data_IF_023822378499
#
_entry.id   IF_023822378499
#
_cell.length_a   1.000
_cell.length_b   1.000
_cell.length_c   1.000
_cell.angle_alpha   90.00
_cell.angle_beta   90.00
_cell.angle_gamma   90.00
#
_symmetry.space_group_name_H-M   'P 1'
#
loop_
_entity.id
_entity.type
_entity.pdbx_description
1 polymer ?
#
# COMPACT_ATOMS: atom_id res chain seq x y z
N UNK A 1 -8.14 17.97 -11.03
CA UNK A 1 -8.18 18.64 -12.01
C UNK A 1 -8.76 19.15 -12.34
N UNK A 2 -8.82 20.63 -12.81
CA UNK A 2 -9.75 21.23 -12.96
C UNK A 2 -10.26 20.75 -14.35
N UNK A 3 -11.75 21.38 -14.89
CA UNK A 3 -12.16 20.84 -15.90
C UNK A 3 -13.18 21.64 -16.72
N UNK A 4 -14.06 21.06 -17.54
CA UNK A 4 -15.06 22.15 -18.20
C UNK A 4 -16.16 20.64 -18.53
N UNK A 5 -17.63 21.19 -18.73
CA UNK A 5 -18.34 20.18 -19.04
C UNK A 5 -20.08 21.48 -19.32
N UNK A 6 -20.42 21.07 -20.61
CA UNK A 6 -21.33 21.98 -20.99
C UNK A 6 -21.30 23.86 -20.57
N UNK A 7 -19.99 24.23 -21.11
CA UNK A 7 -19.37 25.22 -20.74
C UNK A 7 -18.66 25.96 -19.76
N UNK A 8 -19.20 25.05 -18.66
CA UNK A 8 -18.89 25.59 -17.38
C UNK A 8 -17.89 25.25 -16.44
N UNK A 9 -16.87 25.67 -16.37
CA UNK A 9 -15.35 25.85 -15.73
C UNK A 9 -15.62 25.06 -14.47
N UNK A 10 -15.02 23.82 -13.92
CA UNK A 10 -14.64 23.62 -12.59
C UNK A 10 -13.55 23.67 -12.15
N UNK A 11 -12.82 24.21 -10.70
CA UNK A 11 -11.59 24.34 -10.59
C UNK A 11 -11.44 22.94 -9.94
N UNK A 12 -9.96 22.57 -9.84
CA UNK A 12 -9.20 21.38 -9.36
C UNK A 12 -9.10 21.69 -7.38
N UNK A 13 -9.25 20.24 -7.07
CA UNK A 13 -9.04 20.44 -5.28
C UNK A 13 -10.36 20.38 -4.71
N UNK A 14 -11.14 20.51 -5.64
CA UNK A 14 -12.84 20.72 -4.77
C UNK A 14 -13.39 19.52 -4.28
N UNK A 15 -13.90 19.29 -3.01
CA UNK A 15 -14.31 18.71 -1.98
C UNK A 15 -15.77 18.34 -2.34
N UNK A 16 -15.79 17.08 -2.47
CA UNK A 16 -17.10 16.71 -2.56
C UNK A 16 -18.25 16.29 -1.31
N UNK A 17 -19.31 16.51 -1.67
CA UNK A 17 -20.57 16.82 -0.33
C UNK A 17 -21.75 15.79 -0.52
N UNK A 18 -21.85 15.98 -1.74
CA UNK A 18 -22.98 15.03 -2.31
C UNK A 18 -23.24 14.39 -3.65
N UNK A 19 -23.69 13.32 -3.43
CA UNK A 19 -24.09 12.62 -4.86
C UNK A 19 -25.54 12.46 -4.78
N UNK A 20 -26.33 12.54 -6.06
CA UNK A 20 -27.46 12.54 -5.83
C UNK A 20 -28.56 12.90 -5.23
N UNK A 21 -28.18 14.16 -4.52
CA UNK A 21 -28.75 14.38 -3.67
C UNK A 21 -29.00 14.37 -1.62
N UNK A 22 -28.11 13.02 -1.73
CA UNK A 22 -27.67 12.52 -0.65
C UNK A 22 -26.42 13.19 -0.44
N UNK A 23 -25.72 13.16 1.33
CA UNK A 23 -24.44 13.68 1.75
C UNK A 23 -23.84 12.30 1.05
N UNK A 24 -22.31 13.06 0.95
CA UNK A 24 -21.29 12.04 0.16
C UNK A 24 -21.08 10.65 1.04
N UNK A 25 -21.39 10.68 2.33
CA UNK A 25 -21.06 9.60 3.44
C UNK A 25 -22.33 8.60 3.76
N UNK A 26 -23.11 9.35 3.57
CA UNK A 26 -24.25 8.72 3.73
C UNK A 26 -24.80 7.80 2.12
N UNK A 27 -24.34 8.60 1.07
CA UNK A 27 -24.56 7.97 0.00
C UNK A 27 -23.57 6.92 -0.42
N UNK A 28 -22.24 6.73 0.03
CA UNK A 28 -20.95 5.61 -0.50
C UNK A 28 -21.50 4.51 0.94
N UNK A 29 -21.94 4.69 1.78
CA UNK A 29 -22.43 4.00 2.69
C UNK A 29 -23.32 3.07 2.08
N UNK A 30 -24.50 3.13 1.17
CA UNK A 30 -25.06 2.71 0.24
C UNK A 30 -24.64 2.02 -0.18
N UNK A 31 -23.45 1.84 -0.92
CA UNK A 31 -22.60 1.26 -2.08
C UNK A 31 -21.99 0.06 -1.62
N UNK A 32 -21.44 0.02 -0.52
CA UNK A 32 -20.54 -1.08 0.17
C UNK A 32 -20.71 -2.39 -0.39
N UNK A 33 -21.93 -3.08 -0.67
CA UNK A 33 -22.27 -4.36 -1.44
C UNK A 33 -21.74 -3.92 -2.67
N UNK A 34 -21.52 -2.97 -3.46
CA UNK A 34 -21.45 -3.04 -4.93
C UNK A 34 -20.25 -2.61 -5.18
N UNK A 35 -19.12 -2.47 -4.50
CA UNK A 35 -17.49 -2.25 -4.61
C UNK A 35 -16.79 -3.50 -3.81
N UNK A 36 -15.45 -3.26 -4.87
CA UNK A 36 -14.53 -3.92 -4.34
C UNK A 36 -13.47 -3.56 -4.99
N UNK A 37 -12.19 -3.43 -4.08
CA UNK A 37 -11.59 -3.73 -2.80
C UNK A 37 -12.22 -2.26 -1.50
N UNK A 38 -13.27 -2.76 -0.62
CA UNK A 38 -13.14 -1.70 0.22
C UNK A 38 -12.10 -1.44 0.92
N UNK A 39 -12.21 -0.17 0.90
CA UNK A 39 -11.12 0.65 2.28
C UNK A 39 -11.41 0.83 3.83
N UNK A 40 -10.36 1.15 4.15
CA UNK A 40 -10.88 1.36 5.73
C UNK A 40 -10.62 2.93 6.23
N UNK A 41 -11.54 3.96 6.26
CA UNK A 41 -11.12 4.99 7.01
C UNK A 41 -10.92 5.01 8.58
N UNK A 42 -9.65 4.74 8.95
CA UNK A 42 -9.24 4.81 10.30
C UNK A 42 -9.51 5.61 11.17
N UNK A 43 -9.44 7.21 10.62
CA UNK A 43 -9.51 8.16 11.60
C UNK A 43 -11.12 8.88 11.48
N UNK A 44 -12.02 8.63 10.66
CA UNK A 44 -13.44 7.92 10.93
C UNK A 44 -14.49 7.05 10.67
N UNK A 45 -13.45 5.94 11.25
CA UNK A 45 -14.24 4.55 11.60
C UNK A 45 -15.36 3.67 10.54
N UNK A 46 -14.75 3.95 9.16
CA UNK A 46 -16.02 3.50 8.23
C UNK A 46 -15.72 3.25 6.87
N UNK A 47 -16.27 2.34 6.30
CA UNK A 47 -15.58 1.51 5.35
C UNK A 47 -16.45 2.70 3.75
N UNK A 48 -15.25 2.68 2.89
CA UNK A 48 -15.43 3.87 1.86
C UNK A 48 -14.71 2.80 0.55
N UNK A 49 -15.20 3.44 -0.45
CA UNK A 49 -14.54 3.01 -2.11
C UNK A 49 -14.18 4.43 -3.03
N UNK A 50 -13.49 4.52 -3.75
CA UNK A 50 -13.08 5.54 -4.32
C UNK A 50 -13.63 5.82 -5.69
N UNK A 51 -14.36 4.64 -6.17
CA UNK A 51 -15.06 4.57 -7.51
C UNK A 51 -16.66 4.01 -6.97
N UNK A 52 -16.89 4.70 -6.05
CA UNK A 52 -18.42 4.56 -5.28
C UNK A 52 -19.18 5.19 -6.55
N UNK A 53 -18.53 6.17 -7.38
CA UNK A 53 -19.30 6.99 -8.33
C UNK A 53 -19.67 5.73 -9.91
N UNK A 54 -18.77 4.74 -9.67
CA UNK A 54 -19.04 3.78 -11.25
C UNK A 54 -20.14 2.98 -11.59
N UNK A 55 -20.36 3.05 -10.72
CA UNK A 55 -21.82 1.73 -10.93
C UNK A 55 -22.82 2.46 -11.84
N UNK A 56 -23.45 1.20 -12.18
CA UNK A 56 -24.23 1.98 -13.39
C UNK A 56 -25.82 2.17 -12.42
N UNK A 57 -25.93 2.39 -11.07
CA UNK A 57 -27.06 2.68 -10.00
C UNK A 57 -26.96 4.11 -9.96
N UNK A 58 -25.58 5.03 -10.33
CA UNK A 58 -25.48 5.68 -10.05
C UNK A 58 -26.61 7.01 -11.17
N UNK A 59 -26.32 6.54 -12.25
CA UNK A 59 -27.65 7.06 -13.71
C UNK A 59 -28.29 6.37 -13.82
N UNK A 60 -29.37 5.80 -12.78
CA UNK A 60 -30.48 5.42 -13.06
C UNK A 60 -31.68 6.43 -13.95
N UNK A 61 -31.31 7.81 -13.22
CA UNK A 61 -32.43 8.77 -14.06
C UNK A 61 -31.51 9.33 -14.59
N UNK A 62 -30.94 8.30 -15.46
CA UNK A 62 -29.55 9.15 -16.93
C UNK A 62 -28.64 10.10 -16.78
N UNK A 63 -28.44 10.98 -15.33
CA UNK A 63 -27.91 11.85 -14.81
C UNK A 63 -27.34 11.37 -13.59
N UNK A 64 -26.06 11.86 -13.53
CA UNK A 64 -25.19 11.75 -12.00
C UNK A 64 -25.16 13.71 -11.36
N UNK A 65 -25.55 13.81 -10.56
CA UNK A 65 -25.48 14.69 -9.99
C UNK A 65 -24.17 15.02 -8.70
N UNK A 66 -23.60 15.38 -8.41
CA UNK A 66 -22.40 15.85 -7.75
C UNK A 66 -22.51 17.23 -7.48
N UNK A 67 -22.38 17.74 -5.80
CA UNK A 67 -22.10 18.90 -5.36
C UNK A 67 -20.71 18.95 -4.64
N UNK A 68 -20.13 19.85 -5.02
CA UNK A 68 -18.97 20.16 -4.67
C UNK A 68 -18.46 21.74 -4.05
N UNK A 69 -17.57 21.64 -3.21
CA UNK A 69 -17.15 23.06 -2.51
C UNK A 69 -15.57 22.97 -2.55
N UNK A 70 -15.37 24.18 -3.31
CA UNK A 70 -14.09 24.57 -3.62
C UNK A 70 -13.32 24.95 -2.09
N UNK A 71 -12.37 25.77 -2.46
CA UNK A 71 -11.22 26.80 -1.89
C UNK A 71 -11.22 27.23 -0.86
N UNK A 72 -12.59 28.43 -1.60
CA UNK A 72 -13.49 29.38 -1.22
C UNK A 72 -14.58 29.10 -0.63
N UNK A 73 -14.70 27.80 -0.54
CA UNK A 73 -16.43 27.14 0.11
C UNK A 73 -17.46 27.40 -0.70
N UNK A 74 -17.22 27.72 -2.06
CA UNK A 74 -18.29 28.25 -3.07
C UNK A 74 -18.91 26.85 -3.54
N UNK A 75 -20.02 26.75 -3.32
CA UNK A 75 -20.82 25.41 -4.48
C UNK A 75 -20.82 25.19 -5.71
N UNK A 76 -20.50 24.03 -5.65
CA UNK A 76 -20.07 24.12 -7.67
C UNK A 76 -21.41 22.13 -7.85
N UNK A 77 -22.47 22.69 -8.63
CA UNK A 77 -23.06 21.71 -8.46
C UNK A 77 -22.79 21.30 -10.03
N UNK A 78 -22.75 19.87 -10.14
CA UNK A 78 -22.52 19.24 -11.83
C UNK A 78 -23.42 18.16 -11.48
N UNK A 79 -24.58 18.00 -12.87
CA UNK A 79 -24.89 17.36 -13.72
C UNK A 79 -24.52 16.86 -14.67
N UNK A 80 -23.80 15.28 -14.38
CA UNK A 80 -23.45 14.73 -15.66
C UNK A 80 -24.27 13.69 -16.06
N UNK A 81 -24.74 14.34 -17.89
CA UNK A 81 -25.85 12.79 -18.45
C UNK A 81 -25.07 11.74 -18.64
N UNK A 82 -25.80 10.65 -18.61
CA UNK A 82 -24.87 8.87 -18.83
C UNK A 82 -24.11 9.22 -19.79
N UNK A 83 -23.30 8.31 -19.91
CA UNK A 83 -22.11 8.36 -21.22
C UNK A 83 -21.52 9.89 -21.87
N UNK A 84 -21.93 10.73 -21.07
CA UNK A 84 -21.36 12.48 -21.01
C UNK A 84 -19.95 12.06 -20.71
N UNK A 85 -19.01 13.05 -21.14
CA UNK A 85 -17.51 13.12 -20.99
C UNK A 85 -17.28 14.46 -20.24
N UNK A 86 -16.36 15.07 -19.44
CA UNK A 86 -15.36 15.63 -19.29
C UNK A 86 -14.03 16.55 -19.63
N UNK A 87 -14.04 17.56 -20.11
CA UNK A 87 -12.53 18.02 -20.79
C UNK A 87 -11.67 18.71 -19.52
N UNK A 88 -10.88 17.95 -19.69
CA UNK A 88 -10.10 18.40 -18.41
C UNK A 88 -8.91 19.82 -19.19
N UNK A 89 -8.84 20.49 -18.05
CA UNK A 89 -8.40 22.09 -18.41
C UNK A 89 -6.84 21.58 -18.44
N UNK A 90 -6.18 21.04 -17.54
CA UNK A 90 -4.44 20.87 -17.66
C UNK A 90 -4.14 19.47 -17.82
N UNK A 91 -3.04 19.41 -18.39
CA UNK A 91 -2.49 18.12 -18.70
C UNK A 91 -1.91 17.31 -18.02
N UNK A 92 -1.99 15.77 -17.37
CA UNK A 92 -1.95 14.94 -16.38
C UNK A 92 -0.47 14.55 -17.29
N UNK A 93 1.12 14.83 -16.34
CA UNK A 93 2.31 14.18 -16.73
C UNK A 93 2.68 13.00 -15.85
N UNK A 94 2.09 12.95 -14.90
CA UNK A 94 2.09 11.50 -13.92
C UNK A 94 1.20 11.06 -13.39
N UNK A 95 1.28 9.80 -13.23
CA UNK A 95 0.58 8.63 -12.55
C UNK A 95 0.63 8.38 -11.15
N UNK A 96 0.01 9.27 -10.03
CA UNK A 96 -0.23 8.72 -9.01
C UNK A 96 -1.13 7.38 -8.68
N UNK A 97 -0.71 6.10 -8.58
CA UNK A 97 -1.62 4.75 -8.43
C UNK A 97 -0.57 3.64 -7.83
N UNK A 98 -1.26 2.84 -8.23
CA UNK A 98 -0.34 1.45 -8.58
C UNK A 98 0.42 1.54 -9.69
N UNK A 99 1.94 1.35 -9.59
CA UNK A 99 3.24 1.10 -10.63
C UNK A 99 2.45 -0.24 -11.71
N UNK A 100 3.76 -0.28 -12.73
CA UNK A 100 2.80 -1.54 -13.41
C UNK A 100 4.46 -1.69 -13.84
N UNK A 101 4.61 -2.98 -14.83
CA UNK A 101 5.86 -3.63 -15.41
C UNK A 101 6.66 -2.86 -16.22
N UNK A 102 6.40 -1.51 -16.72
CA UNK A 102 6.59 -0.51 -17.15
C UNK A 102 7.73 0.69 -16.44
N UNK A 103 7.37 0.55 -15.22
CA UNK A 103 7.28 1.56 -14.73
C UNK A 103 9.21 1.17 -13.98
N UNK A 104 10.16 2.14 -14.41
CA UNK A 104 11.41 1.65 -13.87
C UNK A 104 11.77 1.93 -13.06
N UNK A 105 12.86 0.88 -12.46
CA UNK A 105 13.31 1.20 -10.94
C UNK A 105 14.52 2.49 -11.28
N UNK A 106 14.67 3.75 -10.35
CA UNK A 106 14.65 4.52 -10.32
C UNK A 106 15.94 4.70 -9.36
N UNK A 107 17.04 4.89 -9.44
CA UNK A 107 18.05 4.68 -7.71
C UNK A 107 18.79 6.35 -8.14
N UNK A 108 19.28 6.87 -6.96
CA UNK A 108 20.27 8.04 -6.78
C UNK A 108 20.99 7.47 -5.57
N UNK A 109 22.07 8.42 -5.85
CA UNK A 109 23.15 8.60 -4.45
C UNK A 109 22.99 10.06 -4.26
N UNK A 110 22.54 10.27 -3.01
CA UNK A 110 22.61 11.27 -2.51
C UNK A 110 24.02 12.24 -1.55
N UNK A 111 25.24 12.77 -2.26
CA UNK A 111 26.25 12.82 -1.66
C UNK A 111 26.53 13.74 -0.07
N UNK A 112 25.57 14.55 -0.73
CA UNK A 112 25.61 15.73 0.75
C UNK A 112 24.70 14.64 1.93
N UNK A 113 23.78 14.20 2.00
CA UNK A 113 22.98 13.50 2.75
C UNK A 113 23.40 11.78 2.97
N UNK A 114 24.56 11.77 2.07
CA UNK A 114 24.75 9.95 2.03
C UNK A 114 23.38 9.01 2.05
N UNK A 115 22.99 8.98 1.14
CA UNK A 115 21.50 8.93 1.24
C UNK A 115 21.56 7.96 -0.36
N UNK A 116 21.74 6.63 -0.21
CA UNK A 116 21.14 5.83 -1.38
C UNK A 116 19.67 5.49 -1.31
N UNK A 117 19.70 6.38 -2.07
CA UNK A 117 17.38 6.21 -2.72
C UNK A 117 17.05 4.85 -4.10
N UNK A 118 16.37 4.17 -3.48
CA UNK A 118 15.73 3.31 -4.69
C UNK A 118 14.25 3.20 -4.73
N UNK A 119 13.97 3.08 -5.77
CA UNK A 119 12.54 3.24 -5.94
C UNK A 119 12.14 1.92 -6.49
N UNK A 120 11.22 0.90 -5.95
CA UNK A 120 11.22 -0.02 -6.12
C UNK A 120 9.83 -0.43 -6.73
N UNK A 121 9.63 -0.15 -7.84
CA UNK A 121 7.97 0.10 -8.29
C UNK A 121 7.42 -1.15 -8.54
N UNK A 122 7.95 -2.44 -8.40
CA UNK A 122 7.13 -3.97 -8.51
C UNK A 122 8.22 -4.81 -7.98
N UNK A 123 7.45 -5.91 -7.30
CA UNK A 123 8.13 -6.89 -6.55
C UNK A 123 8.49 -8.08 -7.57
N UNK A 124 9.45 -7.66 -8.48
CA UNK A 124 10.08 -9.01 -9.39
C UNK A 124 11.11 -9.42 -9.23
N UNK A 125 11.88 -10.63 -9.22
CA UNK A 125 12.50 -10.88 -7.95
C UNK A 125 14.36 -10.12 -8.68
N UNK A 126 14.34 -10.32 -9.93
CA UNK A 126 15.16 -9.69 -10.41
C UNK A 126 15.55 -8.19 -9.98
N UNK A 127 15.02 -7.84 -9.38
CA UNK A 127 15.10 -6.27 -9.19
C UNK A 127 15.79 -5.78 -7.97
N UNK A 128 15.53 -6.77 -6.97
CA UNK A 128 16.43 -7.23 -5.67
C UNK A 128 18.20 -7.33 -6.08
N UNK A 129 18.25 -7.94 -7.10
CA UNK A 129 19.95 -8.07 -7.61
C UNK A 129 20.37 -7.11 -8.41
N UNK A 130 19.40 -6.11 -9.17
CA UNK A 130 19.42 -5.00 -9.85
C UNK A 130 20.29 -3.73 -8.46
N UNK A 131 19.48 -3.85 -7.62
CA UNK A 131 19.47 -2.75 -7.04
C UNK A 131 20.86 -3.17 -5.79
N UNK A 132 20.97 -4.27 -5.60
CA UNK A 132 22.48 -4.89 -5.14
C UNK A 132 23.53 -4.08 -6.16
N UNK A 133 23.26 -4.28 -7.37
CA UNK A 133 24.27 -4.40 -8.66
C UNK A 133 24.74 -2.92 -8.67
N UNK A 134 23.95 -2.02 -8.49
CA UNK A 134 23.47 -0.08 -8.61
C UNK A 134 24.14 0.19 -7.43
N UNK A 135 24.18 -0.51 -5.73
CA UNK A 135 24.88 -0.01 -4.28
C UNK A 135 26.18 -0.39 -4.88
N UNK A 136 26.15 -1.64 -4.98
CA UNK A 136 27.62 -1.98 -4.96
C UNK A 136 28.77 -0.93 -5.45
N UNK A 137 28.83 -0.19 -6.58
CA UNK A 137 29.51 0.79 -6.54
C UNK A 137 30.01 1.88 -5.77
N UNK A 138 28.61 2.21 -5.34
CA UNK A 138 28.55 3.19 -4.50
C UNK A 138 29.00 3.37 -3.00
N UNK A 139 28.87 2.47 -2.51
CA UNK A 139 28.89 2.11 -0.83
C UNK A 139 30.36 1.00 -1.22
N UNK A 140 31.02 1.19 -2.19
CA UNK A 140 32.62 0.78 -2.58
C UNK A 140 33.34 2.07 -2.14
N UNK A 141 33.36 3.20 -3.04
CA UNK A 141 33.77 4.50 -3.06
C UNK A 141 33.27 5.48 -1.87
N UNK A 142 31.91 5.35 -1.65
CA UNK A 142 31.62 6.18 -0.84
C UNK A 142 30.92 5.62 0.19
N UNK A 143 31.07 6.73 1.07
CA UNK A 143 29.95 6.14 2.50
C UNK A 143 28.74 6.42 2.33
N UNK A 144 27.91 5.32 2.70
CA UNK A 144 26.33 5.31 2.86
C UNK A 144 25.92 5.00 4.07
N UNK A 145 25.13 6.39 4.19
CA UNK A 145 24.83 6.52 5.86
C UNK A 145 23.52 5.93 6.20
N UNK A 146 22.39 6.14 5.25
CA UNK A 146 21.25 5.56 4.96
C UNK A 146 20.80 4.87 3.49
N UNK A 147 19.62 4.05 4.10
CA UNK A 147 19.10 3.39 2.62
C UNK A 147 17.93 3.79 2.59
N UNK A 148 17.28 4.45 1.47
CA UNK A 148 15.73 4.65 1.33
C UNK A 148 15.22 3.72 -0.14
N UNK A 149 14.46 3.08 0.36
CA UNK A 149 13.75 1.74 -0.56
C UNK A 149 12.08 3.11 -0.64
N UNK A 150 12.01 3.01 -1.75
CA UNK A 150 10.68 3.65 -1.67
C UNK A 150 9.66 2.44 -2.83
N UNK A 151 8.62 1.78 -1.75
CA UNK A 151 7.55 0.72 -2.76
C UNK A 151 6.41 2.11 -3.21
N UNK A 152 6.15 2.75 -2.85
CA UNK A 152 4.86 3.41 -3.83
C UNK A 152 4.26 3.18 -4.45
N UNK A 153 3.26 3.08 -4.94
CA UNK A 153 2.48 2.35 -6.28
C UNK A 153 2.89 1.06 -6.39
N UNK A 154 3.44 0.43 -5.26
CA UNK A 154 3.77 -0.98 -5.60
C UNK A 154 3.35 -2.28 -5.01
N UNK A 155 2.44 -2.79 -6.49
CA UNK A 155 1.10 -3.72 -6.51
C UNK A 155 1.79 -5.27 -5.54
N UNK A 156 2.80 -5.29 -5.38
CA UNK A 156 3.71 -6.69 -5.28
C UNK A 156 3.85 -7.55 -6.01
N UNK A 157 4.08 -9.02 -5.75
CA UNK A 157 4.62 -9.79 -6.73
C UNK A 157 5.48 -11.11 -5.85
N UNK A 158 7.13 -11.13 -5.27
CA UNK A 158 7.67 -11.91 -5.14
C UNK A 158 8.64 -11.56 -3.39
N UNK A 159 8.14 -12.26 -2.33
CA UNK A 159 8.79 -11.54 -1.47
C UNK A 159 10.73 -11.44 -1.67
N UNK A 160 11.10 -12.42 -2.67
CA UNK A 160 12.42 -12.74 -2.71
C UNK A 160 12.53 -11.37 -3.46
N UNK A 161 11.96 -10.50 -3.87
CA UNK A 161 12.67 -9.18 -4.40
C UNK A 161 13.54 -8.40 -3.38
N UNK A 162 12.49 -8.16 -2.38
CA UNK A 162 13.16 -7.45 -1.49
C UNK A 162 14.13 -8.28 -0.30
N UNK A 163 14.09 -9.43 0.02
CA UNK A 163 15.03 -10.33 0.59
C UNK A 163 16.23 -10.02 -0.27
N UNK A 164 16.78 -10.69 -1.64
CA UNK A 164 17.50 -10.60 -2.12
C UNK A 164 18.55 -9.12 -2.05
N UNK A 165 17.49 -8.15 -2.06
CA UNK A 165 18.46 -6.85 -1.84
C UNK A 165 19.02 -6.48 -0.17
N UNK A 166 17.74 -6.65 0.70
CA UNK A 166 18.01 -6.86 2.16
C UNK A 166 19.08 -7.76 2.38
N UNK A 167 19.33 -9.18 2.20
CA UNK A 167 20.22 -9.98 2.27
C UNK A 167 21.37 -9.42 2.28
N UNK A 168 21.77 -8.39 1.27
CA UNK A 168 22.77 -7.73 0.96
C UNK A 168 23.23 -6.65 2.54
N UNK A 169 22.10 -5.96 2.75
CA UNK A 169 22.64 -4.41 3.17
C UNK A 169 22.37 -4.79 4.98
N UNK A 170 21.30 -5.81 5.54
CA UNK A 170 21.27 -6.00 6.92
C UNK A 170 22.24 -6.11 7.59
N UNK A 171 22.44 -6.23 8.77
CA UNK A 171 23.03 -6.38 9.25
C UNK A 171 22.51 -7.77 10.18
N UNK A 172 21.41 -8.06 10.40
CA UNK A 172 20.77 -9.15 10.96
C UNK A 172 20.00 -9.60 10.64
N UNK A 173 19.31 -10.96 10.87
CA UNK A 173 18.06 -11.78 10.52
C UNK A 173 16.88 -10.45 10.81
N UNK A 174 16.16 -10.44 9.46
CA UNK A 174 15.18 -9.81 9.82
C UNK A 174 14.30 -10.93 10.24
N UNK A 175 13.55 -10.74 11.11
CA UNK A 175 12.47 -12.07 11.42
C UNK A 175 11.36 -11.57 12.46
N UNK A 176 10.25 -12.34 12.62
CA UNK A 176 9.07 -12.04 13.53
C UNK A 176 8.35 -13.05 13.85
N UNK A 177 7.82 -13.06 14.61
CA UNK A 177 6.98 -13.85 15.39
C UNK A 177 5.66 -14.00 14.38
N UNK A 178 4.72 -14.82 13.46
CA UNK A 178 3.80 -14.51 12.35
C UNK A 178 2.79 -15.62 13.47
N UNK A 179 1.62 -14.89 12.90
CA UNK A 179 0.49 -15.70 13.61
C UNK A 179 -0.70 -14.98 12.12
N UNK A 180 -1.27 -16.12 11.43
CA UNK A 180 -1.91 -16.11 10.01
C UNK A 180 -3.55 -16.92 10.48
N UNK A 181 -4.31 -16.29 10.17
CA UNK A 181 -5.88 -17.27 10.45
C UNK A 181 -6.31 -17.23 8.64
N UNK A 182 -7.01 -18.79 8.84
CA UNK A 182 -7.41 -18.86 8.23
C UNK A 182 -8.83 -19.19 7.89
N UNK A 183 -9.87 -18.63 7.18
CA UNK A 183 -11.21 -19.31 7.45
C UNK A 183 -11.12 -21.12 6.95
N UNK A 184 -12.00 -21.88 8.31
CA UNK A 184 -12.13 -22.79 8.09
C UNK A 184 -13.44 -23.60 7.92
N UNK A 185 -13.74 -23.39 6.58
CA UNK A 185 -14.57 -24.17 5.28
C UNK A 185 -14.32 -24.83 4.98
N UNK A 186 -15.82 -25.96 4.49
CA UNK A 186 -15.10 -27.34 3.64
C UNK A 186 -14.66 -26.73 2.67
N UNK A 187 -14.26 -25.63 1.97
CA UNK A 187 -13.42 -25.50 0.96
C UNK A 187 -12.61 -25.89 0.94
N UNK A 188 -11.56 -24.64 2.46
CA UNK A 188 -10.17 -24.76 2.81
C UNK A 188 -10.15 -26.00 3.46
N UNK A 189 -11.10 -26.89 4.03
CA UNK A 189 -10.69 -28.37 4.50
C UNK A 189 -9.74 -28.91 3.87
N UNK A 190 -10.91 -28.82 2.36
CA UNK A 190 -10.48 -29.88 1.19
C UNK A 190 -9.05 -29.23 0.29
N UNK A 191 -9.28 -28.19 0.08
CA UNK A 191 -7.99 -27.19 -0.76
C UNK A 191 -6.65 -27.82 0.03
N UNK A 192 -6.29 -27.43 1.74
CA UNK A 192 -5.37 -27.20 2.65
C UNK A 192 -5.18 -28.78 3.23
N UNK A 193 -6.11 -29.56 2.50
CA UNK A 193 -6.33 -31.08 3.22
C UNK A 193 -5.97 -30.91 5.01
N UNK A 194 -7.06 -30.11 5.17
CA UNK A 194 -7.05 -29.81 7.05
C UNK A 194 -8.46 -29.88 7.44
N UNK A 195 -8.19 -30.33 8.53
CA UNK A 195 -9.50 -30.95 9.49
C UNK A 195 -9.50 -30.50 10.86
N UNK A 196 -10.39 -30.90 12.00
CA UNK A 196 -10.71 -30.56 13.63
C UNK A 196 -9.18 -31.23 13.87
N UNK A 197 -8.73 -32.32 13.85
CA UNK A 197 -8.23 -33.49 14.21
C UNK A 197 -6.50 -32.81 14.09
N UNK A 198 -6.26 -32.79 12.64
CA UNK A 198 -5.29 -31.98 12.48
C UNK A 198 -4.32 -30.59 12.48
N UNK A 199 -5.79 -29.77 13.10
CA UNK A 199 -5.15 -28.28 13.25
C UNK A 199 -5.14 -28.91 14.98
N UNK A 200 -5.60 -29.74 15.78
CA UNK A 200 -5.57 -29.93 17.33
C UNK A 200 -3.94 -31.05 17.47
N UNK A 201 -3.33 -31.50 16.56
CA UNK A 201 -2.46 -32.87 16.90
C UNK A 201 -1.37 -31.68 16.21
N UNK A 202 -1.44 -30.47 15.37
CA UNK A 202 -0.01 -29.79 14.73
C UNK A 202 0.06 -28.74 15.87
N UNK A 203 1.43 -28.98 16.15
CA UNK A 203 2.02 -27.66 17.69
C UNK A 203 2.05 -26.56 16.94
N UNK A 204 1.42 -26.00 14.92
CA UNK A 204 2.14 -24.51 15.17
C UNK A 204 0.89 -24.34 14.64
N UNK A 205 -0.27 -24.96 14.65
CA UNK A 205 -2.55 -24.95 14.59
C UNK A 205 -2.93 -24.65 16.08
N UNK A 206 -3.90 -23.72 15.89
CA UNK A 206 -5.29 -23.84 17.07
C UNK A 206 -6.40 -23.10 16.38
N UNK A 207 -7.27 -23.21 17.42
CA UNK A 207 -9.00 -22.57 17.12
C UNK A 207 -8.91 -21.84 17.99
N UNK A 208 -7.50 -21.66 19.04
CA UNK A 208 -7.94 -20.35 19.95
C UNK A 208 -6.38 -19.60 20.31
N UNK A 209 -6.12 -18.51 20.00
CA UNK A 209 -5.17 -17.62 19.88
C UNK A 209 -5.49 -16.60 21.16
N UNK A 210 -4.67 -15.81 21.81
CA UNK A 210 -4.48 -14.65 22.37
C UNK A 210 -4.71 -13.26 21.98
N UNK A 211 -5.07 -13.10 20.60
CA UNK A 211 -5.26 -11.93 19.71
C UNK A 211 -6.28 -11.33 19.61
N UNK A 212 -6.54 -10.55 19.35
CA UNK A 212 -7.89 -9.68 18.73
C UNK A 212 -8.59 -10.51 17.16
N UNK A 213 -9.44 -10.94 17.36
CA UNK A 213 -9.70 -12.42 15.66
C UNK A 213 -11.37 -11.61 15.78
N UNK A 214 -11.59 -11.75 14.49
CA UNK A 214 -13.21 -11.72 13.61
C UNK A 214 -13.87 -13.17 14.25
N UNK A 215 -15.34 -12.24 14.94
CA UNK A 215 -16.49 -13.32 15.11
C UNK A 215 -16.74 -14.55 14.19
N UNK A 216 -16.77 -13.60 13.13
CA UNK A 216 -17.18 -15.11 11.70
C UNK A 216 -16.07 -14.67 10.31
N UNK A 217 -16.03 -15.39 9.73
CA UNK A 217 -15.82 -17.05 9.74
C UNK A 217 -15.56 -17.79 10.99
N UNK A 218 -15.24 -18.52 11.02
CA UNK A 218 -15.02 -19.71 11.77
C UNK A 218 -13.35 -19.77 11.05
N UNK A 219 -12.60 -19.72 12.07
CA UNK A 219 -11.06 -19.60 11.86
C UNK A 219 -10.02 -21.05 11.97
N UNK A 220 -9.14 -21.71 11.33
CA UNK A 220 -7.79 -21.56 12.79
C UNK A 220 -6.62 -21.00 12.53
N UNK A 221 -6.10 -20.96 13.00
CA UNK A 221 -4.67 -20.30 12.98
C UNK A 221 -3.76 -20.86 12.84
N UNK A 222 -2.53 -20.66 12.27
CA UNK A 222 -1.30 -21.00 12.37
C UNK A 222 -0.09 -19.61 12.85
N UNK A 223 0.57 -20.43 13.58
CA UNK A 223 1.39 -19.55 13.97
C UNK A 223 3.37 -19.99 13.78
N UNK A 224 4.10 -18.82 13.38
CA UNK A 224 5.63 -19.43 13.07
C UNK A 224 6.35 -18.49 13.94
N UNK A 225 6.81 -18.70 15.30
CA UNK A 225 7.78 -18.30 16.09
C UNK A 225 9.46 -18.14 15.21
N UNK A 226 9.38 -17.19 15.68
CA UNK A 226 10.63 -16.66 14.92
C UNK A 226 11.03 -17.11 13.46
N UNK A 227 9.60 -16.29 12.80
CA UNK A 227 9.85 -16.73 11.09
C UNK A 227 11.33 -15.53 10.61
N UNK A 228 11.93 -16.03 9.69
CA UNK A 228 13.34 -15.71 9.27
C UNK A 228 12.70 -14.57 7.76
N UNK A 229 12.30 -13.68 7.52
CA UNK A 229 11.95 -13.10 6.56
C UNK A 229 13.34 -13.04 5.58
N UNK A 230 14.40 -12.47 6.04
CA UNK A 230 15.86 -12.23 5.15
C UNK A 230 16.96 -12.51 6.52
N UNK A 231 17.84 -13.24 6.07
CA UNK A 231 18.81 -13.59 6.42
C UNK A 231 20.12 -13.26 5.96
N UNK A 232 21.34 -12.38 6.52
CA UNK A 232 22.42 -11.80 6.31
C UNK A 232 22.90 -12.71 5.38
N UNK A 233 23.26 -12.28 4.15
CA UNK A 233 24.56 -12.80 3.20
C UNK A 233 25.66 -12.75 4.25
N UNK A 234 26.39 -14.51 3.50
CA UNK A 234 28.37 -14.03 4.24
C UNK A 234 28.94 -12.79 3.45
N UNK A 235 28.65 -12.58 2.27
CA UNK A 235 28.96 -11.49 1.94
C UNK A 235 28.11 -10.56 1.49
N UNK A 236 27.85 -9.91 2.18
CA UNK A 236 26.81 -8.41 2.57
C UNK A 236 27.97 -6.82 2.75
N UNK A 237 27.46 -6.39 2.43
CA UNK A 237 28.12 -5.07 2.40
C UNK A 237 28.65 -3.99 3.29
N UNK A 238 28.27 -4.91 4.88
CA UNK A 238 28.71 -4.56 6.10
C UNK A 238 27.94 -2.95 5.98
N UNK A 239 26.89 -2.84 5.50
CA UNK A 239 26.13 -1.63 6.23
C UNK A 239 25.25 -1.76 7.58
N UNK A 240 25.55 -0.40 8.08
CA UNK A 240 25.46 -0.64 9.33
C UNK A 240 24.06 0.73 9.67
N UNK A 241 23.42 1.35 8.53
CA UNK A 241 22.63 2.35 8.34
C UNK A 241 21.47 1.92 8.44
N UNK A 242 20.17 3.09 8.84
CA UNK A 242 18.86 3.06 9.03
C UNK A 242 18.58 2.82 7.08
N UNK A 243 17.23 1.65 7.32
CA UNK A 243 16.68 1.27 5.68
C UNK A 243 15.09 2.49 6.11
N UNK A 244 15.39 3.09 5.35
CA UNK A 244 13.84 3.90 5.14
C UNK A 244 13.03 3.18 4.13
N UNK A 245 11.38 2.49 4.33
CA UNK A 245 10.68 2.52 3.28
C UNK A 245 9.83 3.49 3.34
N UNK A 246 9.31 3.82 2.07
CA UNK A 246 8.68 4.88 1.59
C UNK A 246 7.71 3.99 1.22
N UNK A 247 6.29 4.47 1.74
CA UNK A 247 4.80 3.72 1.02
C UNK A 247 3.92 4.56 1.49
N UNK A 248 2.78 4.18 0.16
CA UNK A 248 1.75 5.38 0.24
C UNK A 248 0.34 4.07 0.03
N UNK A 249 -0.93 4.99 -0.22
CA UNK A 249 -1.46 3.98 0.43
C UNK A 249 -2.02 2.73 -1.17
N UNK A 250 -0.76 3.00 -2.40
CA UNK A 250 -1.10 1.90 -3.32
C UNK A 250 -0.13 0.84 -3.17
N UNK A 251 0.20 0.23 -2.29
CA UNK A 251 0.99 -0.85 -1.90
C UNK A 251 0.35 -2.09 -1.61
N UNK A 252 0.34 -3.10 -2.19
CA UNK A 252 -0.54 -4.48 -1.84
C UNK A 252 0.51 -5.96 -2.15
N UNK A 253 0.17 -6.56 -1.62
CA UNK A 253 0.72 -8.47 -1.34
C UNK A 253 2.25 -8.49 -0.95
N UNK A 254 3.40 -8.61 -1.78
CA UNK A 254 4.87 -8.61 -1.31
C UNK A 254 5.63 -7.03 -0.46
N UNK A 255 5.00 -6.16 -1.36
CA UNK A 255 4.97 -4.74 -0.58
C UNK A 255 4.53 -4.14 0.52
N UNK A 256 3.34 -4.47 0.66
CA UNK A 256 2.54 -4.77 1.95
C UNK A 256 3.51 -5.58 2.92
N UNK A 257 3.76 -7.02 2.66
CA UNK A 257 4.54 -7.60 3.47
C UNK A 257 6.20 -7.24 3.84
N UNK A 258 6.68 -6.11 2.86
CA UNK A 258 8.09 -5.75 3.31
C UNK A 258 7.49 -4.25 4.19
N UNK A 259 6.36 -3.65 4.58
CA UNK A 259 6.08 -2.80 4.95
C UNK A 259 5.60 -3.15 6.48
N UNK A 260 5.13 -4.31 6.73
CA UNK A 260 4.91 -4.85 8.15
C UNK A 260 6.38 -5.01 8.56
N UNK A 261 7.20 -6.05 8.19
CA UNK A 261 8.63 -6.07 8.26
C UNK A 261 9.17 -4.99 8.59
N UNK A 262 9.01 -4.02 8.75
CA UNK A 262 9.47 -2.59 8.87
C UNK A 262 8.74 -2.19 10.30
N UNK A 263 7.82 -2.21 10.53
CA UNK A 263 7.31 -1.48 12.03
C UNK A 263 7.73 -2.93 12.81
N UNK A 264 8.07 -3.95 12.38
CA UNK A 264 8.63 -4.49 13.43
C UNK A 264 10.28 -5.05 13.89
N UNK A 265 11.35 -4.28 12.61
CA UNK A 265 12.61 -4.49 13.39
C UNK A 265 13.38 -3.10 13.27
N UNK A 266 14.18 -2.91 14.16
CA UNK A 266 14.93 -1.63 14.80
C UNK A 266 15.95 -1.26 13.35
N UNK A 267 16.26 -1.52 12.41
CA UNK A 267 17.10 -1.63 11.15
C UNK A 267 16.03 -0.97 9.92
N UNK A 268 14.54 -1.46 10.02
CA UNK A 268 13.54 -0.77 8.71
C UNK A 268 13.01 0.15 9.37
N UNK A 269 12.66 1.32 8.56
CA UNK A 269 11.81 2.55 9.59
C UNK A 269 10.39 3.22 8.32
N UNK A 270 9.63 2.70 8.56
CA UNK A 270 8.48 2.60 7.67
C UNK A 270 7.98 4.27 7.57
N UNK A 271 7.82 4.93 6.55
CA UNK A 271 7.50 6.73 6.39
C UNK A 271 6.14 6.26 5.20
N UNK A 272 5.21 6.88 5.64
CA UNK A 272 3.97 7.47 4.99
C UNK A 272 2.95 7.17 4.65
N UNK A 273 2.08 6.55 3.79
CA UNK A 273 0.89 6.42 4.22
C UNK A 273 0.51 4.94 4.70
N UNK A 274 -0.79 4.51 4.58
CA UNK A 274 -0.99 3.44 5.39
C UNK A 274 -2.54 2.75 4.29
N UNK A 275 -2.42 1.86 3.23
CA UNK A 275 -2.97 1.12 2.48
C UNK A 275 -4.63 1.22 2.78
N UNK A 276 -5.02 1.26 4.06
CA UNK A 276 -6.48 0.93 4.26
C UNK A 276 -7.19 -0.38 3.94
N UNK A 277 -6.26 -1.21 3.16
CA UNK A 277 -6.79 -2.36 2.89
C UNK A 277 -6.18 -3.77 3.98
N UNK A 278 -7.22 -4.94 3.62
CA UNK A 278 -6.56 -6.03 4.49
C UNK A 278 -5.54 -6.37 3.91
N UNK A 279 -3.63 -6.23 4.36
CA UNK A 279 -2.25 -6.49 4.20
C UNK A 279 -2.11 -7.48 5.45
N UNK A 280 -0.50 -7.23 5.10
CA UNK A 280 0.58 -8.21 5.79
C UNK A 280 0.41 -9.54 5.04
N UNK A 281 0.89 -10.29 5.51
CA UNK A 281 1.40 -11.65 5.11
C UNK A 281 -0.24 -12.45 4.59
N UNK A 282 -0.19 -12.85 3.63
CA UNK A 282 -1.04 -13.44 2.43
C UNK A 282 -0.39 -14.85 2.02
N UNK A 283 -1.63 -15.60 1.75
CA UNK A 283 -1.05 -16.68 0.90
C UNK A 283 -1.63 -16.61 -0.68
N UNK A 284 -1.22 -17.63 -1.46
CA UNK A 284 -1.64 -17.76 -3.21
C UNK A 284 -3.37 -18.10 -2.81
N UNK A 285 -4.02 -16.37 -3.44
CA UNK A 285 -5.46 -16.72 -3.82
C UNK A 285 -6.05 -18.14 -3.81
N UNK A 286 -7.27 -18.20 -3.69
CA UNK A 286 -7.77 -19.39 -4.22
C UNK A 286 -8.33 -18.83 -5.29
N UNK A 287 -8.45 -20.00 -6.57
CA UNK A 287 -9.31 -19.66 -7.74
C UNK A 287 -10.72 -20.36 -7.78
N UNK A 288 -11.88 -20.04 -7.90
CA UNK A 288 -12.93 -20.48 -7.72
C UNK A 288 -14.10 -20.10 -9.27
N UNK A 289 -14.62 -21.26 -9.40
CA UNK A 289 -16.02 -21.37 -10.75
C UNK A 289 -17.05 -21.33 -9.97
N UNK A 290 -17.98 -20.57 -10.21
CA UNK A 290 -19.34 -20.83 -10.15
C UNK A 290 -20.05 -22.04 -11.18
N UNK A 291 -20.68 -23.34 -10.28
CA UNK A 291 -20.84 -23.92 -11.71
C UNK A 291 -21.39 -24.30 -12.82
N UNK A 292 -22.38 -23.30 -12.31
CA UNK A 292 -23.27 -22.74 -13.92
C UNK A 292 -23.23 -21.89 -14.53
N UNK A 293 -23.16 -20.73 -13.84
CA UNK A 293 -22.42 -19.52 -14.68
C UNK A 293 -20.84 -19.54 -14.79
N UNK A 294 -20.21 -20.63 -14.53
CA UNK A 294 -19.01 -20.71 -15.07
C UNK A 294 -17.87 -19.17 -15.06
N UNK A 295 -18.86 -18.45 -13.60
CA UNK A 295 -17.81 -17.17 -13.40
C UNK A 295 -16.56 -17.65 -12.50
N UNK A 296 -15.35 -17.15 -13.14
CA UNK A 296 -14.35 -17.47 -12.09
C UNK A 296 -14.07 -16.59 -11.31
N UNK A 297 -13.92 -16.12 -9.76
CA UNK A 297 -13.28 -14.99 -8.88
C UNK A 297 -12.67 -15.73 -7.91
N UNK A 298 -11.76 -15.04 -7.34
CA UNK A 298 -10.75 -14.70 -6.70
C UNK A 298 -11.04 -14.61 -5.20
N UNK A 299 -10.60 -15.73 -4.27
CA UNK A 299 -10.85 -15.45 -2.43
C UNK A 299 -9.15 -15.68 -2.10
N UNK A 300 -9.29 -14.37 -1.29
CA UNK A 300 -8.03 -14.96 -0.38
C UNK A 300 -8.72 -15.29 1.08
N UNK A 301 -7.56 -16.37 1.30
CA UNK A 301 -8.27 -17.50 2.64
C UNK A 301 -7.62 -16.74 3.62
N UNK A 302 -6.99 -16.36 3.62
CA UNK A 302 -5.87 -16.00 5.10
C UNK A 302 -6.06 -14.62 5.54
N UNK A 303 -5.83 -14.18 6.48
CA UNK A 303 -5.42 -12.42 7.25
C UNK A 303 -4.65 -12.95 8.31
N UNK A 304 -3.82 -12.19 8.19
CA UNK A 304 -2.44 -11.57 8.72
C UNK A 304 -3.04 -11.15 10.42
N UNK A 305 -2.81 -12.39 11.39
CA UNK A 305 -3.01 -11.84 12.54
C UNK A 305 -1.69 -11.24 13.37
N UNK A 306 -0.25 -11.06 13.04
CA UNK A 306 0.50 -10.85 13.13
C UNK A 306 0.56 -9.42 14.39
N UNK A 307 0.78 -9.06 15.46
CA UNK A 307 0.91 -8.33 16.57
C UNK A 307 -0.29 -7.85 16.63
N UNK A 308 -1.46 -7.86 16.33
CA UNK A 308 -2.66 -7.77 16.47
C UNK A 308 -3.75 -7.84 17.63
N UNK A 309 -3.86 -6.34 18.11
CA UNK A 309 -4.58 -5.93 19.90
C UNK A 309 -5.65 -5.79 19.36
N UNK A 310 -6.23 -5.19 18.11
CA UNK A 310 -7.54 -5.10 18.32
C UNK A 310 -8.07 -5.69 16.48
N UNK A 311 -9.53 -5.85 16.60
CA UNK A 311 -9.73 -6.29 15.06
C UNK A 311 -9.27 -5.15 13.72
N UNK A 312 -9.05 -3.90 14.15
CA UNK A 312 -8.46 -3.06 13.53
C UNK A 312 -6.86 -2.77 12.71
N UNK A 313 -6.48 -3.47 13.78
CA UNK A 313 -5.11 -4.01 13.53
C UNK A 313 -4.62 -5.08 12.28
N UNK A 314 -5.62 -5.85 11.70
CA UNK A 314 -5.68 -7.30 10.80
C UNK A 314 -5.55 -6.07 9.36
N UNK A 315 -5.34 -5.19 9.65
CA UNK A 315 -5.41 -3.98 7.99
C UNK A 315 -3.68 -3.92 7.79
N UNK A 316 -2.96 -4.13 9.23
CA UNK A 316 -1.42 -4.22 8.69
C UNK A 316 -1.01 -2.51 8.55
N UNK A 317 0.19 -2.56 8.12
CA UNK A 317 0.96 -1.96 7.24
C UNK A 317 1.04 -0.77 7.53
N UNK A 318 0.72 -0.34 9.45
CA UNK A 318 0.87 1.30 10.11
C UNK A 318 2.46 1.67 9.77
N UNK A 319 2.20 2.89 9.42
CA UNK A 319 3.75 3.31 9.60
C UNK A 319 4.17 3.85 11.26
N UNK A 320 5.42 3.84 11.07
CA UNK A 320 6.36 4.45 12.06
C UNK A 320 6.04 5.95 12.26
N UNK A 321 6.45 6.58 11.10
CA UNK A 321 6.20 8.16 10.91
C UNK A 321 5.32 8.22 9.35
N UNK A 322 4.04 8.47 10.21
CA UNK A 322 3.14 9.41 8.87
C UNK A 322 3.22 10.39 8.14
N UNK A 323 2.81 10.15 7.10
CA UNK A 323 3.44 11.24 6.36
C UNK A 323 2.63 11.20 4.65
N UNK A 324 1.57 12.15 4.83
CA UNK A 324 0.37 12.07 3.73
C UNK A 324 0.70 13.11 2.75
N UNK A 325 0.17 12.65 1.43
CA UNK A 325 0.20 14.27 0.64
C UNK A 325 -0.71 15.16 0.84
N UNK A 326 -0.85 16.24 0.77
CA UNK A 326 -2.74 16.98 0.80
C UNK A 326 -3.04 17.24 -0.76
N UNK A 327 -3.82 17.52 -0.79
CA UNK A 327 -4.61 17.32 -2.29
C UNK A 327 -3.87 18.31 -3.06
N UNK A 328 -3.34 19.33 -2.64
CA UNK A 328 -2.22 20.51 -3.29
C UNK A 328 -1.05 19.67 -4.08
N UNK A 329 -0.70 18.96 -3.12
CA UNK A 329 0.71 18.01 -3.38
C UNK A 329 0.26 16.92 -4.59
N UNK A 330 -0.84 16.34 -4.13
CA UNK A 330 -0.74 15.53 -4.89
C UNK A 330 -1.47 16.16 -6.39
N UNK A 331 -1.88 16.98 -6.27
CA UNK A 331 -1.92 17.99 -8.00
C UNK A 331 -0.54 18.25 -8.56
N UNK A 332 -0.18 19.08 -7.13
CA UNK A 332 1.17 19.45 -7.98
C UNK A 332 2.16 18.28 -8.76
N UNK A 333 2.19 17.19 -7.92
CA UNK A 333 2.89 16.12 -8.15
C UNK A 333 2.01 15.72 -9.80
N UNK A 334 0.62 15.39 -10.11
CA UNK A 334 0.43 14.72 -11.59
C UNK A 334 0.38 15.75 -12.14
N UNK A 335 0.55 16.75 -12.23
CA UNK A 335 0.69 17.87 -13.32
C UNK A 335 1.89 18.79 -13.51
N UNK A 336 3.17 18.58 -12.75
CA UNK A 336 4.06 18.97 -12.63
C UNK A 336 5.25 18.14 -13.92
N UNK A 337 5.96 19.19 -14.67
CA UNK A 337 6.95 18.91 -16.33
C UNK A 337 7.95 18.29 -15.21
N UNK A 338 8.36 18.45 -13.99
CA UNK A 338 9.47 18.03 -13.41
C UNK A 338 9.35 16.44 -13.05
N UNK A 339 10.73 16.35 -13.33
CA UNK A 339 10.79 14.98 -12.60
C UNK A 339 10.37 14.31 -12.11
N UNK A 340 9.24 13.40 -10.96
CA UNK A 340 9.27 14.02 -9.76
C UNK A 340 9.98 12.60 -8.93
N UNK A 341 10.68 11.68 -9.65
CA UNK A 341 11.27 11.00 -9.03
C UNK A 341 13.08 11.58 -9.01
N UNK A 342 13.24 12.98 -9.61
CA UNK A 342 14.33 13.41 -9.41
C UNK A 342 15.40 13.87 -8.54
N UNK A 343 16.05 14.46 -7.90
CA UNK A 343 17.33 14.25 -7.09
C UNK A 343 16.15 15.80 -6.52
N UNK A 344 16.45 16.62 -6.98
CA UNK A 344 15.56 17.76 -6.87
C UNK A 344 14.03 17.73 -6.26
N UNK A 345 13.40 17.02 -7.40
CA UNK A 345 12.08 16.98 -6.64
C UNK A 345 11.93 16.28 -5.07
N UNK A 346 12.62 15.32 -5.39
CA UNK A 346 12.72 14.07 -3.86
C UNK A 346 13.02 15.04 -2.92
N UNK A 347 14.09 15.71 -2.96
CA UNK A 347 14.59 17.19 -1.69
C UNK A 347 13.62 18.30 -1.54
N UNK A 348 13.19 18.78 -2.26
CA UNK A 348 12.40 20.12 -2.15
C UNK A 348 11.01 19.62 -2.35
N UNK A 349 10.28 18.98 -2.61
CA UNK A 349 8.71 18.77 -2.84
C UNK A 349 8.44 17.47 -2.65
N UNK A 350 9.33 16.02 -1.84
CA UNK A 350 8.89 14.48 -1.67
C UNK A 350 8.74 14.74 -0.13
N UNK A 351 7.52 15.03 0.43
CA UNK A 351 7.37 15.23 1.62
C UNK A 351 7.45 14.25 2.65
N UNK A 352 7.56 12.94 1.74
CA UNK A 352 8.06 11.14 2.46
C UNK A 352 9.56 11.20 2.70
N UNK A 353 10.12 11.24 1.25
CA UNK A 353 11.85 11.58 1.26
C UNK A 353 12.71 12.61 1.72
N UNK A 354 11.56 13.59 2.21
CA UNK A 354 11.86 14.87 3.21
C UNK A 354 12.40 14.44 4.57
N UNK A 355 11.20 13.75 4.94
CA UNK A 355 11.14 13.00 6.18
C UNK A 355 12.08 11.96 6.51
N UNK A 356 12.54 11.22 5.53
CA UNK A 356 13.68 10.21 5.73
C UNK A 356 15.08 11.18 6.06
N UNK A 357 15.00 12.10 5.37
CA UNK A 357 16.76 13.01 5.23
C UNK A 357 16.15 13.97 6.19
N UNK A 358 15.67 13.86 6.71
CA UNK A 358 15.16 14.82 8.51
C UNK A 358 15.69 14.04 9.49
N UNK A 359 15.00 12.60 8.84
CA UNK A 359 15.45 11.67 10.32
C UNK A 359 16.82 11.16 10.73
N UNK A 360 17.70 10.60 9.54
CA UNK A 360 18.97 10.43 9.24
C UNK A 360 19.91 11.60 9.88
N UNK A 361 19.32 13.19 9.65
CA UNK A 361 19.97 14.57 9.46
C UNK A 361 20.42 13.88 11.48
N UNK A 362 19.18 13.74 12.70
CA UNK A 362 18.82 13.77 13.74
C UNK A 362 19.50 12.49 14.34
N UNK A 363 19.44 11.42 13.99
CA UNK A 363 20.24 10.25 14.12
C UNK A 363 21.69 10.52 14.04
N UNK A 364 22.53 11.50 13.33
CA UNK A 364 24.03 11.25 13.25
C UNK A 364 24.40 12.58 14.07
N UNK A 365 23.43 13.28 14.81
CA UNK A 365 23.79 14.41 15.81
C UNK A 365 23.39 14.02 17.06
N UNK A 366 22.42 12.70 17.96
CA UNK A 366 22.95 11.88 18.08
C UNK A 366 23.84 10.92 18.58
#
# INVERSE_FOLDING_TARGET
MPFTYSDKKYPASMKLISCNGTDIHDYVKTRIEQSSPLRWDRENDRVYHEKFYKPSENYKKGILKLVFLDKDNKKHNLNIKKNDTVTFLQEKNSVYGYNDEKTPIITHYFEKEKIFYAKLPMMVEAYGDTLSERLRPIIAKNKVNAIVLDIRGNPGGSDNTYSNFLKKVVKDTLGQNVMVGRNFSPYNQKYFNINTDSVQNRTTHTFKINAATLKKPKMYYITYPNFKFVVPDSLNFSFEGKIYVLQDRFIYSSASNLSNLAKNNEQLISIGETPDLLGGLQTNPTVLQLPHSKIIFRIESQIDFTGCKTPKDIFQNNVEYPVSYSIKELYSRITTKEDIFGKQFLLNNDPMFRKAVELEKTRRQE
#
